data_IF_208870805208
#
_entry.id   IF_208870805208
#
_cell.length_a   1.000
_cell.length_b   1.000
_cell.length_c   1.000
_cell.angle_alpha   90.00
_cell.angle_beta   90.00
_cell.angle_gamma   90.00
#
_symmetry.space_group_name_H-M   'P 1'
#
loop_
_entity.id
_entity.type
_entity.pdbx_description
1 polymer ?
#
# COMPACT_ATOMS: atom_id res chain seq x y z
N UNK A 1 13.29 7.24 16.16
CA UNK A 1 12.13 7.09 15.58
C UNK A 1 12.61 8.37 14.77
N UNK A 2 12.89 8.43 13.39
CA UNK A 2 13.55 9.32 12.70
C UNK A 2 12.41 10.75 12.61
N UNK A 3 12.72 11.88 13.66
CA UNK A 3 12.53 13.20 13.39
C UNK A 3 10.94 13.47 12.07
N UNK A 4 11.15 13.18 11.08
CA UNK A 4 10.43 13.31 9.83
C UNK A 4 9.13 12.22 9.37
N UNK A 5 9.39 11.12 10.47
CA UNK A 5 8.46 9.92 10.74
C UNK A 5 7.64 10.39 11.80
N UNK A 6 8.19 11.18 12.87
CA UNK A 6 7.51 11.50 13.83
C UNK A 6 5.93 11.73 13.01
N UNK A 7 6.67 13.39 12.42
CA UNK A 7 5.48 14.32 11.93
C UNK A 7 5.11 13.67 10.81
N UNK A 8 4.96 12.66 10.18
CA UNK A 8 3.99 11.69 9.28
C UNK A 8 2.85 10.52 10.29
N UNK A 9 3.82 10.53 11.55
CA UNK A 9 3.00 9.77 12.45
C UNK A 9 1.73 10.82 13.16
N UNK A 10 2.23 12.05 13.41
CA UNK A 10 1.14 13.00 14.51
C UNK A 10 -0.19 13.16 13.58
N UNK A 11 -0.91 11.54 13.66
CA UNK A 11 -2.00 11.94 13.93
C UNK A 11 -2.89 11.15 15.43
N UNK A 12 -3.76 11.98 15.72
CA UNK A 12 -3.96 12.17 17.07
C UNK A 12 -4.49 10.98 17.63
N UNK A 13 -4.63 9.68 16.63
CA UNK A 13 -5.42 8.43 16.36
C UNK A 13 -4.18 7.31 16.65
N UNK A 14 -2.82 7.37 16.13
CA UNK A 14 -2.33 6.28 16.11
C UNK A 14 -1.48 6.31 17.28
N UNK A 15 -1.61 6.91 17.98
CA UNK A 15 -1.08 6.53 19.60
C UNK A 15 -2.25 5.72 20.40
N UNK A 16 -3.32 6.33 20.13
CA UNK A 16 -4.66 5.55 20.59
C UNK A 16 -4.47 4.28 19.81
N UNK A 17 -4.48 4.02 18.36
CA UNK A 17 -4.68 2.99 17.83
C UNK A 17 -3.60 1.90 18.30
N UNK A 18 -1.84 2.41 18.45
CA UNK A 18 -0.99 1.61 18.62
C UNK A 18 -1.55 0.95 19.90
N UNK A 19 -1.84 1.50 21.09
CA UNK A 19 -1.97 0.98 22.01
C UNK A 19 -0.67 0.97 22.96
N UNK A 20 0.33 1.82 22.82
CA UNK A 20 1.22 2.14 22.97
C UNK A 20 2.42 1.47 22.62
N UNK A 21 1.76 0.60 21.47
CA UNK A 21 3.08 -0.16 20.84
C UNK A 21 3.87 0.79 19.82
N UNK A 22 5.31 0.07 19.54
CA UNK A 22 6.29 0.71 18.88
C UNK A 22 6.01 0.48 17.71
N UNK A 23 5.58 2.04 16.98
CA UNK A 23 5.27 1.79 15.84
C UNK A 23 6.52 1.87 14.38
N UNK A 24 7.69 1.90 15.41
CA UNK A 24 8.98 1.51 14.43
C UNK A 24 8.90 0.63 13.49
N UNK A 25 9.41 0.53 12.03
CA UNK A 25 9.06 -0.70 11.42
C UNK A 25 10.25 -1.80 11.45
N UNK A 26 9.06 -2.55 11.89
CA UNK A 26 9.70 -3.74 11.86
C UNK A 26 10.04 -4.85 11.28
N UNK A 27 8.77 -4.81 10.00
CA UNK A 27 8.81 -6.03 8.80
C UNK A 27 9.27 -4.89 7.39
N UNK A 28 9.58 -6.00 6.61
CA UNK A 28 10.22 -5.29 5.60
C UNK A 28 9.07 -5.37 4.54
N UNK A 29 7.67 -6.44 4.35
CA UNK A 29 7.03 -5.70 3.55
C UNK A 29 5.76 -6.58 4.56
N UNK A 30 4.60 -5.59 4.26
CA UNK A 30 3.52 -6.08 4.44
C UNK A 30 2.20 -6.09 3.27
N UNK A 31 1.48 -7.40 3.15
CA UNK A 31 0.35 -6.98 2.97
C UNK A 31 -0.93 -7.80 3.69
N UNK A 32 -1.84 -7.08 3.48
CA UNK A 32 -3.16 -6.92 4.01
C UNK A 32 -4.00 -7.24 3.11
N UNK A 33 -4.84 -8.21 3.15
CA UNK A 33 -5.96 -8.57 1.79
C UNK A 33 -7.28 -9.51 2.26
N UNK A 34 -7.91 -9.64 1.69
CA UNK A 34 -8.79 -10.58 1.30
C UNK A 34 -8.96 -11.81 0.40
N UNK A 35 -7.96 -13.36 1.03
CA UNK A 35 -8.12 -14.41 0.56
C UNK A 35 -9.33 -14.61 -0.30
N UNK A 36 -9.14 -14.49 -1.60
CA UNK A 36 -10.59 -15.37 -2.45
C UNK A 36 -10.60 -17.15 -2.04
N UNK A 37 -12.49 -16.75 -1.27
CA UNK A 37 -12.12 -18.61 -1.33
C UNK A 37 -11.99 -19.39 -2.93
N UNK A 38 -10.82 -20.72 -2.65
CA UNK A 38 -11.00 -20.81 -3.57
C UNK A 38 -12.15 -22.08 -3.95
N UNK A 39 -12.80 -21.74 -5.10
CA UNK A 39 -13.79 -22.13 -5.38
C UNK A 39 -13.34 -23.12 -6.59
N UNK A 40 -12.96 -24.49 -6.84
CA UNK A 40 -12.52 -24.78 -8.04
C UNK A 40 -13.72 -25.12 -9.10
N UNK A 41 -14.78 -24.95 -9.05
CA UNK A 41 -16.11 -25.29 -9.60
C UNK A 41 -16.67 -23.51 -10.62
N UNK A 42 -15.98 -22.24 -10.30
CA UNK A 42 -16.37 -21.04 -10.80
C UNK A 42 -15.65 -21.00 -12.41
N UNK A 43 -15.08 -22.25 -12.83
CA UNK A 43 -14.03 -22.02 -13.56
C UNK A 43 -13.43 -20.64 -14.32
N UNK A 44 -12.92 -20.27 -13.17
CA UNK A 44 -12.00 -18.90 -13.00
C UNK A 44 -10.65 -19.26 -12.71
N UNK A 45 -9.94 -19.74 -14.00
CA UNK A 45 -8.64 -19.33 -14.10
C UNK A 45 -7.37 -18.54 -13.48
N UNK A 46 -8.61 -17.48 -13.14
CA UNK A 46 -7.70 -16.01 -12.11
C UNK A 46 -7.69 -15.33 -11.39
N UNK A 47 -7.40 -16.80 -10.48
CA UNK A 47 -7.42 -16.61 -9.00
C UNK A 47 -6.29 -16.96 -8.45
N UNK A 48 -5.48 -17.02 -9.41
CA UNK A 48 -3.82 -17.74 -9.17
C UNK A 48 -3.21 -16.22 -8.87
N UNK A 49 -3.31 -15.40 -9.96
CA UNK A 49 -2.15 -14.09 -10.11
C UNK A 49 -1.54 -13.45 -8.67
N UNK A 50 -2.81 -13.11 -7.88
CA UNK A 50 -2.36 -12.68 -6.65
C UNK A 50 -1.33 -13.61 -5.71
N UNK A 51 -1.97 -15.00 -5.42
CA UNK A 51 -1.35 -15.97 -4.99
C UNK A 51 0.34 -16.09 -5.02
N UNK A 52 0.58 -15.98 -6.62
CA UNK A 52 2.07 -16.36 -7.44
C UNK A 52 2.72 -15.05 -7.22
N UNK A 53 2.24 -14.21 -7.14
CA UNK A 53 2.88 -12.88 -6.30
C UNK A 53 3.26 -12.74 -5.05
N UNK A 54 2.19 -13.51 -3.91
CA UNK A 54 2.53 -13.07 -2.80
C UNK A 54 3.84 -14.61 -2.18
N UNK A 55 3.27 -15.28 -2.68
CA UNK A 55 4.46 -16.50 -2.43
C UNK A 55 5.77 -16.00 -3.21
N UNK A 56 5.61 -16.07 -4.12
CA UNK A 56 7.21 -15.17 -4.84
C UNK A 56 8.05 -14.20 -3.68
N UNK A 57 7.13 -13.13 -3.63
CA UNK A 57 7.20 -11.83 -2.97
C UNK A 57 8.13 -12.61 -1.36
N UNK A 58 7.16 -13.03 -0.69
CA UNK A 58 7.27 -14.13 0.62
C UNK A 58 8.21 -15.05 1.12
N UNK A 59 9.16 -15.60 0.16
CA UNK A 59 9.79 -16.40 -0.44
C UNK A 59 11.31 -15.95 -0.43
N UNK A 60 11.02 -14.88 -1.39
CA UNK A 60 12.42 -13.90 -1.29
C UNK A 60 13.04 -12.72 -0.54
N UNK A 61 11.63 -12.49 0.53
CA UNK A 61 11.67 -11.56 1.44
C UNK A 61 11.28 -11.86 2.96
N UNK A 62 11.98 -12.59 3.10
CA UNK A 62 11.45 -13.81 4.52
C UNK A 62 10.50 -12.52 5.85
N UNK A 63 11.36 -11.37 5.79
CA UNK A 63 10.55 -10.49 7.04
C UNK A 63 9.39 -9.79 6.70
N UNK A 64 8.65 -10.70 6.18
CA UNK A 64 7.36 -9.90 5.36
C UNK A 64 6.39 -10.07 6.58
N UNK A 65 5.45 -9.26 6.25
CA UNK A 65 4.12 -9.87 7.54
C UNK A 65 2.80 -10.14 6.09
N UNK A 66 1.97 -11.26 6.51
CA UNK A 66 1.05 -11.61 5.49
C UNK A 66 -0.11 -11.52 6.54
N UNK A 67 -1.46 -10.80 6.28
CA UNK A 67 -2.48 -10.96 7.28
C UNK A 67 -3.89 -10.76 6.23
N UNK A 68 -4.51 -11.54 6.11
CA UNK A 68 -6.07 -11.80 6.15
C UNK A 68 -6.95 -11.55 6.81
N UNK A 69 -8.08 -10.34 6.07
CA UNK A 69 -9.01 -10.49 7.17
C UNK A 69 -8.64 -9.27 8.79
N UNK A 70 -7.77 -8.58 8.39
CA UNK A 70 -8.01 -7.43 8.52
C UNK A 70 -8.26 -5.87 8.16
N UNK A 71 -8.50 -4.97 8.84
CA UNK A 71 -9.62 -4.50 8.64
C UNK A 71 -9.08 -2.97 9.59
N UNK A 72 -9.02 -1.56 8.86
CA UNK A 72 -9.20 -0.61 9.47
C UNK A 72 -8.19 -0.25 10.21
N UNK A 73 -8.16 0.07 11.70
CA UNK A 73 -7.17 0.39 12.61
C UNK A 73 -6.12 -0.49 12.49
N UNK A 74 -5.87 -2.22 12.23
CA UNK A 74 -5.19 -2.97 12.37
C UNK A 74 -4.45 -2.84 11.49
N UNK A 75 -5.17 -2.98 10.46
CA UNK A 75 -4.53 -2.71 8.67
C UNK A 75 -3.81 -1.49 8.99
N UNK A 76 -3.67 -0.33 9.38
CA UNK A 76 -2.97 0.78 9.59
C UNK A 76 -1.42 0.25 10.54
N UNK A 77 -1.80 -0.27 11.27
CA UNK A 77 -0.45 -0.51 12.31
C UNK A 77 0.28 -1.52 11.71
N UNK A 78 -0.48 -2.56 10.85
CA UNK A 78 0.56 -3.15 9.62
C UNK A 78 1.15 -2.68 8.43
N UNK A 79 0.93 -1.93 8.34
CA UNK A 79 1.56 -0.80 7.07
C UNK A 79 2.49 0.19 7.95
N UNK A 80 1.87 0.90 9.01
CA UNK A 80 2.79 1.72 9.69
C UNK A 80 4.40 0.85 10.30
N UNK A 81 4.13 -0.28 10.65
CA UNK A 81 4.78 -1.12 11.49
C UNK A 81 5.97 -1.93 9.88
N UNK A 82 5.50 -1.91 8.74
CA UNK A 82 6.28 -2.25 7.48
C UNK A 82 7.14 -1.33 6.69
N UNK A 83 8.43 -1.15 6.28
CA UNK A 83 8.89 -0.50 5.14
C UNK A 83 8.36 -0.32 3.66
N UNK A 84 7.76 -1.81 3.35
CA UNK A 84 6.69 -1.35 2.46
C UNK A 84 5.63 -1.94 2.35
N UNK A 85 4.56 -1.46 1.98
CA UNK A 85 2.80 -1.94 1.39
C UNK A 85 2.97 -2.50 0.03
N UNK A 86 2.54 -3.84 0.11
CA UNK A 86 2.30 -4.47 -1.10
C UNK A 86 1.02 -4.64 -1.15
N UNK A 87 0.82 -4.22 -2.67
CA UNK A 87 -0.81 -4.35 -3.70
C UNK A 87 -0.49 -4.92 -4.54
N UNK A 88 -1.28 -5.94 -5.02
CA UNK A 88 -1.83 -6.53 -6.45
C UNK A 88 -2.91 -6.12 -6.41
N UNK A 89 -3.80 -5.45 -7.75
CA UNK A 89 -4.61 -4.94 -8.03
C UNK A 89 -5.04 -6.45 -9.52
N UNK A 90 -5.75 -7.36 -9.05
CA UNK A 90 -6.50 -8.58 -10.07
C UNK A 90 -7.15 -8.10 -11.26
N UNK A 91 -7.68 -6.61 -11.72
CA UNK A 91 -8.48 -6.18 -12.72
C UNK A 91 -7.87 -5.14 -13.33
N UNK A 92 -6.39 -4.71 -12.77
CA UNK A 92 -6.00 -3.61 -13.24
C UNK A 92 -6.48 -2.50 -13.08
N UNK A 93 -7.61 -2.44 -11.95
CA UNK A 93 -7.93 -1.19 -11.17
C UNK A 93 -7.42 -0.48 -10.03
N UNK A 94 -7.87 0.99 -9.92
CA UNK A 94 -7.06 1.81 -8.66
C UNK A 94 -7.70 1.28 -7.65
N UNK A 95 -7.66 0.22 -6.92
CA UNK A 95 -8.35 -0.17 -5.53
C UNK A 95 -8.09 0.87 -4.55
N UNK A 96 -8.80 0.55 -3.32
CA UNK A 96 -8.37 1.70 -2.00
C UNK A 96 -6.94 1.44 -1.45
N UNK A 97 -6.26 0.32 -1.78
CA UNK A 97 -5.33 -0.18 -0.96
C UNK A 97 -4.05 0.94 -1.23
N UNK A 98 -4.18 1.57 -2.96
CA UNK A 98 -3.34 1.95 -3.74
C UNK A 98 -3.33 3.46 -3.01
N UNK A 99 -4.63 4.06 -2.13
CA UNK A 99 -4.34 5.23 -1.58
C UNK A 99 -4.27 4.77 0.10
N UNK A 100 -4.74 3.70 0.53
CA UNK A 100 -4.28 3.23 2.34
C UNK A 100 -3.09 3.34 2.95
N UNK A 101 -2.53 2.66 1.69
CA UNK A 101 -0.93 2.29 1.89
C UNK A 101 -0.05 3.54 1.88
N UNK A 102 -0.05 4.01 1.01
CA UNK A 102 -0.01 5.63 1.59
C UNK A 102 -0.14 6.73 1.98
N UNK A 103 -1.52 6.51 2.43
CA UNK A 103 -1.94 7.38 3.66
C UNK A 103 -1.67 7.42 4.94
N UNK A 104 -0.91 6.14 4.87
CA UNK A 104 -0.31 5.45 6.73
C UNK A 104 0.94 6.05 6.06
N UNK A 105 1.46 6.78 5.51
CA UNK A 105 2.62 6.73 5.31
C UNK A 105 3.91 6.05 4.58
N UNK A 106 3.63 4.72 4.37
CA UNK A 106 4.20 3.89 4.14
C UNK A 106 4.57 3.19 2.76
N UNK A 107 5.76 3.31 1.95
CA UNK A 107 5.84 3.19 0.69
C UNK A 107 5.17 1.88 -0.11
N UNK A 108 4.34 2.54 -1.23
CA UNK A 108 3.69 1.42 -1.87
C UNK A 108 4.35 0.89 -2.82
N UNK A 109 4.51 -0.03 -3.21
CA UNK A 109 5.09 -1.23 -3.91
C UNK A 109 4.17 -2.22 -4.84
N UNK A 110 3.17 -1.67 -6.15
CA UNK A 110 1.89 -1.83 -6.50
C UNK A 110 2.34 -2.41 -8.22
N UNK A 111 1.63 -3.39 -8.90
CA UNK A 111 1.98 -3.75 -9.97
C UNK A 111 1.23 -1.75 -11.00
N UNK A 112 2.17 -1.87 -12.05
CA UNK A 112 1.91 -0.77 -13.11
C UNK A 112 1.18 -0.47 -13.71
N UNK A 113 0.30 -1.39 -14.03
CA UNK A 113 -0.12 -1.95 -15.26
C UNK A 113 -2.03 -1.81 -14.22
N UNK A 114 -2.36 -0.82 -13.36
CA UNK A 114 -3.52 -0.23 -12.78
C UNK A 114 -3.64 0.93 -13.78
N UNK A 115 -4.81 1.24 -14.22
CA UNK A 115 -5.60 2.34 -14.75
C UNK A 115 -5.94 3.43 -13.77
N UNK A 116 -5.72 4.79 -14.38
CA UNK A 116 -6.23 5.44 -13.44
C UNK A 116 -5.75 6.58 -13.23
N UNK A 117 -4.24 6.29 -12.29
CA UNK A 117 -3.33 6.71 -11.42
C UNK A 117 -2.95 8.26 -12.36
N UNK A 118 -2.28 8.05 -13.27
CA UNK A 118 -1.75 8.64 -14.06
C UNK A 118 -2.55 9.96 -14.20
N UNK A 119 -4.26 9.66 -14.44
CA UNK A 119 -5.32 11.07 -14.50
C UNK A 119 -5.27 11.77 -13.06
N UNK A 120 -5.06 10.95 -12.18
CA UNK A 120 -5.28 11.52 -10.81
C UNK A 120 -3.94 12.17 -10.38
N UNK A 121 -2.87 12.35 -11.64
CA UNK A 121 -1.55 13.11 -11.36
C UNK A 121 -0.47 11.96 -10.59
N UNK A 122 -0.77 10.96 -10.30
CA UNK A 122 0.48 10.04 -9.69
C UNK A 122 1.72 9.93 -10.48
N UNK A 123 2.73 9.66 -10.07
CA UNK A 123 3.77 9.05 -10.51
C UNK A 123 4.85 8.31 -10.00
N UNK A 124 4.91 7.22 -10.98
CA UNK A 124 5.81 6.15 -10.29
C UNK A 124 7.23 5.98 -10.16
N UNK A 125 7.71 6.06 -9.18
CA UNK A 125 9.28 5.85 -8.66
C UNK A 125 9.39 7.83 -7.93
N UNK A 126 8.12 8.48 -7.85
CA UNK A 126 7.79 9.77 -7.16
C UNK A 126 6.61 9.39 -6.01
N UNK A 127 5.46 8.86 -6.20
CA UNK A 127 4.35 8.96 -5.03
C UNK A 127 4.50 7.01 -4.79
N UNK A 128 5.07 6.53 -5.68
CA UNK A 128 4.77 4.66 -5.31
C UNK A 128 6.07 4.33 -6.11
N UNK A 129 6.21 2.70 -6.00
CA UNK A 129 7.12 1.91 -6.62
C UNK A 129 6.03 0.86 -7.47
N UNK A 130 6.00 1.33 -8.84
CA UNK A 130 4.89 0.42 -9.84
C UNK A 130 6.24 -1.08 -10.24
N UNK A 131 5.77 -1.91 -10.37
CA UNK A 131 6.56 -3.22 -11.10
C UNK A 131 5.61 -3.86 -12.01
N UNK A 132 6.28 -4.37 -13.15
CA UNK A 132 5.47 -4.87 -13.91
C UNK A 132 5.41 -6.41 -14.33
N UNK A 133 6.04 -7.53 -13.90
CA UNK A 133 5.74 -8.72 -13.49
C UNK A 133 6.55 -9.09 -11.97
N UNK A 134 6.25 -10.34 -11.85
CA UNK A 134 7.10 -10.53 -10.37
C UNK A 134 8.26 -10.89 -10.31
N UNK A 135 9.39 -11.21 -11.42
CA UNK A 135 11.29 -10.88 -10.87
C UNK A 135 11.10 -9.22 -10.89
N UNK A 136 10.75 -7.90 -11.84
CA UNK A 136 10.48 -6.65 -11.21
C UNK A 136 10.12 -6.43 -9.74
N UNK A 137 8.96 -6.81 -9.77
CA UNK A 137 8.26 -6.76 -8.21
C UNK A 137 9.64 -7.01 -7.15
N UNK A 138 9.88 -7.94 -7.33
CA UNK A 138 11.10 -8.76 -6.14
C UNK A 138 12.56 -7.64 -6.50
N UNK A 139 12.73 -7.19 -7.64
CA UNK A 139 13.99 -6.66 -7.70
C UNK A 139 13.70 -5.39 -7.27
N UNK A 140 12.37 -4.77 -7.18
CA UNK A 140 12.17 -3.88 -7.11
C UNK A 140 11.88 -3.44 -5.38
N UNK A 141 11.68 -4.26 -4.82
CA UNK A 141 11.12 -4.29 -3.43
C UNK A 141 12.84 -4.80 -2.91
N UNK A 142 13.87 -5.67 -2.98
CA UNK A 142 14.98 -4.96 -2.82
C UNK A 142 15.46 -4.12 -2.84
N UNK A 143 15.47 -3.23 -3.87
CA UNK A 143 16.34 -1.99 -4.01
C UNK A 143 15.68 -1.49 -3.38
N UNK A 144 14.63 -1.11 -2.56
CA UNK A 144 13.87 -0.04 -1.90
C UNK A 144 14.13 0.05 -0.65
N UNK A 145 14.46 -2.03 -0.17
CA UNK A 145 14.80 -2.00 1.21
C UNK A 145 16.17 -1.50 1.75
N UNK A 146 17.24 -2.11 0.42
CA UNK A 146 19.15 -1.34 0.27
C UNK A 146 18.91 0.14 0.23
N UNK A 147 18.16 0.77 -0.35
CA UNK A 147 17.87 2.25 -0.19
C UNK A 147 17.05 3.00 0.22
N UNK A 148 17.34 3.16 1.60
CA UNK A 148 16.17 3.87 2.37
C UNK A 148 16.09 4.96 2.78
N UNK A 149 16.81 6.08 2.10
CA UNK A 149 16.54 7.03 1.85
C UNK A 149 15.49 7.47 0.65
N UNK A 150 15.77 7.35 -0.48
CA UNK A 150 14.97 7.23 -1.64
C UNK A 150 13.01 6.14 -1.70
N UNK A 151 13.23 5.51 -0.60
CA UNK A 151 12.01 4.57 0.08
C UNK A 151 11.47 5.41 0.41
N UNK A 152 12.09 6.59 1.72
CA UNK A 152 11.40 7.17 2.39
C UNK A 152 11.10 8.79 1.35
N UNK A 153 11.66 9.25 0.94
CA UNK A 153 11.11 10.41 -0.08
C UNK A 153 9.96 9.81 -0.69
N UNK A 154 9.83 8.73 -1.26
CA UNK A 154 8.66 8.04 -1.80
C UNK A 154 7.93 7.98 -1.33
N UNK A 155 7.63 7.72 -0.05
CA UNK A 155 6.48 7.67 1.19
C UNK A 155 6.11 8.78 1.29
N UNK A 156 7.16 9.45 1.60
CA UNK A 156 6.68 11.28 2.08
C UNK A 156 5.70 11.31 0.80
N UNK A 157 6.00 11.26 -0.31
CA UNK A 157 5.81 12.24 -1.27
C UNK A 157 4.18 11.61 -1.63
N UNK A 158 4.39 10.48 -1.51
CA UNK A 158 3.00 9.87 -1.63
C UNK A 158 1.53 10.08 -0.56
N UNK A 159 2.21 10.08 0.09
CA UNK A 159 1.79 10.31 1.52
C UNK A 159 1.15 11.74 1.07
N UNK A 160 1.76 12.77 1.24
CA UNK A 160 1.21 14.10 0.93
C UNK A 160 0.38 14.11 0.27
N UNK A 161 0.56 13.74 -1.47
CA UNK A 161 -0.43 13.64 -2.42
C UNK A 161 -1.50 13.02 -1.99
N UNK A 162 -1.81 12.01 -1.54
CA UNK A 162 -2.92 11.26 -0.70
C UNK A 162 -3.46 12.46 0.07
N UNK A 163 -3.18 12.76 1.32
CA UNK A 163 -3.61 13.68 1.89
C UNK A 163 -4.16 15.14 1.57
N UNK A 164 -3.53 15.59 0.36
CA UNK A 164 -3.72 16.87 0.07
C UNK A 164 -5.14 16.85 -1.05
N UNK A 165 -5.39 15.79 -2.00
CA UNK A 165 -6.40 15.59 -2.87
C UNK A 165 -7.46 14.54 -3.08
N UNK A 166 -6.90 13.44 -2.39
CA UNK A 166 -7.35 11.68 -2.42
C UNK A 166 -7.38 10.94 -1.22
N UNK A 167 -8.30 11.88 -0.49
CA UNK A 167 -8.95 11.12 1.06
C UNK A 167 -10.62 10.87 0.56
N UNK A 168 -11.64 10.02 1.29
CA UNK A 168 -12.65 10.29 1.29
C UNK A 168 -13.50 11.53 1.71
N UNK A 169 -12.83 12.62 2.10
CA UNK A 169 -13.49 13.66 2.47
C UNK A 169 -13.36 14.60 0.66
N UNK A 170 -12.55 14.11 -0.03
CA UNK A 170 -12.16 14.91 -1.40
C UNK A 170 -13.00 14.49 -2.10
N UNK A 171 -13.16 13.25 -2.15
CA UNK A 171 -14.24 12.51 -3.18
C UNK A 171 -15.62 12.65 -2.75
N UNK A 172 -15.84 12.56 -1.42
CA UNK A 172 -17.35 12.72 -1.28
C UNK A 172 -17.80 14.69 -1.82
N UNK A 173 -16.91 15.34 -1.52
CA UNK A 173 -16.74 16.66 -1.74
C UNK A 173 -17.36 16.93 -2.98
N UNK A 174 -16.74 15.74 -4.08
CA UNK A 174 -17.15 15.90 -5.36
C UNK A 174 -18.29 15.13 -5.74
N UNK A 175 -18.61 14.41 -5.06
CA UNK A 175 -20.01 13.59 -5.45
C UNK A 175 -20.74 14.48 -5.21
N UNK A 176 -21.01 15.22 -3.74
CA UNK A 176 -21.97 16.36 -3.55
C UNK A 176 -22.43 17.26 -4.30
N UNK A 177 -20.51 18.21 -5.31
CA UNK A 177 -21.11 18.86 -5.70
C UNK A 177 -21.54 18.47 -7.79
N UNK A 178 -21.36 17.46 -7.79
CA UNK A 178 -22.13 17.13 -8.58
C UNK A 178 -23.40 17.01 -8.98
N UNK A 179 -23.45 16.30 -7.70
CA UNK A 179 -25.35 15.66 -7.53
C UNK A 179 -26.01 16.99 -7.01
N UNK A 180 -25.66 18.39 -6.63
CA UNK A 180 -25.98 19.61 -6.31
C UNK A 180 -25.83 20.40 -7.28
N UNK A 181 -25.21 20.26 -8.01
CA UNK A 181 -25.47 21.17 -9.36
C UNK A 181 -26.49 20.90 -10.70
#
# INVERSE_FOLDING_TARGET
VDPNQAEMLNHPRLDEIAGGEDLNPKYDVAFVGFMPSYHPDDGSEKSNDRMDYLERLFREIPNSWLHFNCFFEDAAVRYIRSRLGFNVSIKNDLNMRFFEVMSYGTCLLTNERVDGWRDLGFENGKHFIGYDDEDDMVAKAKWALEHPMEREEIARAGHKKVREGHTYRHRMSEILKTCLS
#
